data_IF_621948613963
#
_entry.id   IF_621948613963
#
_cell.length_a   1.000
_cell.length_b   1.000
_cell.length_c   1.000
_cell.angle_alpha   90.00
_cell.angle_beta   90.00
_cell.angle_gamma   90.00
#
_symmetry.space_group_name_H-M   'P 1'
#
loop_
_entity.id
_entity.type
_entity.pdbx_description
1 polymer ?
#
# COMPACT_ATOMS: atom_id res chain seq x y z
N UNK A 1 -5.18 4.69 -13.63
CA UNK A 1 -5.99 4.23 -14.36
C UNK A 1 -5.88 2.61 -13.88
N UNK A 2 -5.24 1.92 -13.81
CA UNK A 2 -5.26 0.71 -13.75
C UNK A 2 -5.01 0.22 -12.20
N UNK A 3 -5.91 -0.54 -11.96
CA UNK A 3 -6.87 -1.12 -10.58
C UNK A 3 -7.93 -0.54 -10.10
N UNK A 4 -7.58 1.39 -9.71
CA UNK A 4 -8.13 1.96 -8.85
C UNK A 4 -8.96 3.51 -10.09
N UNK A 5 -8.51 3.53 -11.16
CA UNK A 5 -8.83 4.53 -11.68
C UNK A 5 -8.66 6.07 -11.54
N UNK A 6 -8.05 5.64 -10.49
CA UNK A 6 -7.51 7.03 -10.19
C UNK A 6 -6.42 7.72 -10.87
N UNK A 7 -6.00 9.24 -11.16
CA UNK A 7 -5.04 10.07 -11.64
C UNK A 7 -4.02 10.13 -10.48
N UNK A 8 -2.93 9.72 -10.37
CA UNK A 8 -1.96 9.85 -9.13
C UNK A 8 -0.98 11.05 -9.94
N UNK A 9 -0.31 12.12 -9.05
CA UNK A 9 1.11 11.71 -8.87
C UNK A 9 2.17 11.22 -7.82
N UNK A 10 3.07 10.71 -8.18
CA UNK A 10 4.17 10.67 -7.07
C UNK A 10 4.65 11.27 -6.97
N UNK A 11 4.87 11.28 -5.54
CA UNK A 11 5.90 12.48 -4.84
C UNK A 11 7.12 11.65 -4.42
N UNK A 12 7.91 10.83 -3.36
CA UNK A 12 8.63 10.29 -2.95
C UNK A 12 8.57 8.88 -2.39
N UNK A 13 9.61 8.07 -2.46
CA UNK A 13 9.76 6.69 -2.15
C UNK A 13 9.70 6.28 -0.41
N UNK A 14 8.70 5.75 -0.23
CA UNK A 14 8.56 5.57 1.35
C UNK A 14 9.87 4.36 1.80
N UNK A 15 9.65 3.00 1.33
CA UNK A 15 10.13 1.80 1.54
C UNK A 15 10.70 1.20 0.74
N UNK A 16 12.00 0.44 0.35
CA UNK A 16 11.80 -0.46 -0.40
C UNK A 16 11.51 -1.75 0.75
N UNK A 17 11.17 -2.84 -0.30
CA UNK A 17 10.89 -4.63 0.36
C UNK A 17 11.29 -5.38 -0.02
N UNK A 18 12.18 -6.40 0.67
CA UNK A 18 12.24 -8.02 -0.14
C UNK A 18 11.56 -8.63 0.27
N UNK A 19 10.93 -9.83 -0.32
CA UNK A 19 10.20 -11.01 0.39
C UNK A 19 10.34 -12.23 -1.15
N UNK A 20 10.42 -13.50 -0.05
CA UNK A 20 10.61 -14.62 -0.54
C UNK A 20 9.57 -15.58 -1.12
N UNK A 21 8.15 -15.27 -1.25
CA UNK A 21 7.35 -16.46 -1.42
C UNK A 21 7.11 -17.60 -1.57
N UNK A 22 6.99 -18.52 -1.55
CA UNK A 22 6.66 -19.83 -2.20
C UNK A 22 5.12 -19.69 -3.45
N UNK A 23 5.07 -19.73 -4.35
CA UNK A 23 3.93 -19.55 -5.23
C UNK A 23 4.07 -20.99 -6.44
N UNK A 24 2.83 -21.73 -6.20
CA UNK A 24 2.87 -22.72 -7.31
C UNK A 24 3.98 -23.62 -7.09
N UNK A 25 4.57 -23.60 -5.75
CA UNK A 25 5.89 -24.91 -5.95
C UNK A 25 6.90 -23.79 -6.12
N UNK A 26 7.00 -22.85 -7.05
CA UNK A 26 8.37 -22.09 -7.24
C UNK A 26 8.78 -21.34 -6.27
N UNK A 27 9.84 -20.78 -5.39
CA UNK A 27 10.34 -19.93 -5.01
C UNK A 27 10.94 -18.48 -5.66
N UNK A 28 9.50 -17.37 -5.45
CA UNK A 28 9.79 -16.02 -6.06
C UNK A 28 11.01 -15.17 -4.84
N UNK A 29 11.32 -14.57 -6.02
CA UNK A 29 12.03 -13.15 -5.10
C UNK A 29 11.22 -11.93 -5.65
N UNK A 30 11.00 -11.22 -4.80
CA UNK A 30 9.95 -10.08 -5.27
C UNK A 30 10.74 -9.25 -4.27
N UNK A 31 10.73 -8.04 -4.92
CA UNK A 31 11.47 -6.54 -5.01
C UNK A 31 10.29 -5.33 -5.00
N UNK A 32 9.75 -4.98 -3.61
CA UNK A 32 8.72 -4.47 -3.85
C UNK A 32 9.10 -3.06 -3.20
N UNK A 33 8.90 -1.15 -4.11
CA UNK A 33 9.45 -0.16 -3.85
C UNK A 33 7.61 0.74 -3.76
N UNK A 34 7.55 1.19 -2.57
CA UNK A 34 6.61 2.09 -2.17
C UNK A 34 6.78 3.75 -1.99
N UNK A 35 5.74 3.88 -2.93
CA UNK A 35 5.67 5.60 -2.90
C UNK A 35 4.72 6.31 -1.99
N UNK A 36 4.92 7.58 -1.49
CA UNK A 36 3.78 8.58 -1.18
C UNK A 36 3.49 9.13 -2.77
N UNK A 37 1.85 8.81 -3.56
CA UNK A 37 0.99 9.53 -3.72
C UNK A 37 0.15 10.83 -3.34
N UNK A 38 -0.39 11.30 -4.29
CA UNK A 38 -1.63 12.32 -4.09
C UNK A 38 -2.59 11.86 -4.94
N UNK A 39 -3.65 11.65 -5.06
CA UNK A 39 -4.84 11.54 -5.92
C UNK A 39 -5.18 12.82 -6.66
N UNK A 40 -5.38 13.41 -7.52
CA UNK A 40 -6.58 14.23 -7.82
C UNK A 40 -8.27 14.36 -7.55
N UNK A 41 -8.38 13.10 -7.43
CA UNK A 41 -10.10 12.94 -6.85
C UNK A 41 -10.06 12.01 -5.61
N UNK A 42 -10.95 11.54 -4.96
CA UNK A 42 -11.44 10.47 -4.13
C UNK A 42 -12.13 9.26 -4.54
N UNK A 43 -12.43 9.80 -5.33
CA UNK A 43 -13.54 8.82 -6.68
C UNK A 43 -12.75 7.46 -7.02
N UNK A 44 -12.52 6.20 -6.29
CA UNK A 44 -12.12 4.97 -6.71
C UNK A 44 -13.51 3.96 -7.68
N UNK A 45 -12.66 3.76 -8.66
CA UNK A 45 -12.95 2.74 -9.21
C UNK A 45 -12.38 1.10 -9.41
N UNK A 46 -12.71 0.65 -9.12
CA UNK A 46 -11.77 -0.94 -8.59
C UNK A 46 -12.15 -1.30 -9.71
N UNK A 47 -11.14 -2.53 -10.22
CA UNK A 47 -10.86 -3.23 -11.67
C UNK A 47 -11.66 -4.54 -11.25
N UNK A 48 -11.81 -5.31 -11.86
CA UNK A 48 -12.45 -6.74 -12.06
C UNK A 48 -11.66 -7.43 -11.53
N UNK A 49 -10.05 -7.38 -10.89
CA UNK A 49 -9.46 -8.26 -10.61
C UNK A 49 -9.34 -7.94 -8.71
N UNK A 50 -10.30 -7.14 -8.01
CA UNK A 50 -10.31 -6.75 -6.61
C UNK A 50 -11.57 -6.65 -6.37
N UNK A 51 -11.96 -7.35 -5.42
CA UNK A 51 -13.49 -7.30 -4.85
C UNK A 51 -14.02 -5.87 -4.03
N UNK A 52 -12.75 -5.38 -3.35
CA UNK A 52 -13.25 -4.35 -2.76
C UNK A 52 -12.12 -3.48 -2.85
N UNK A 53 -12.97 -2.10 -1.84
CA UNK A 53 -12.03 -1.11 -1.44
C UNK A 53 -12.35 0.30 -0.65
N UNK A 54 -11.57 0.50 0.69
CA UNK A 54 -11.84 1.26 1.66
C UNK A 54 -10.74 2.15 2.12
N UNK A 55 -11.00 3.78 2.13
CA UNK A 55 -10.58 4.68 2.45
C UNK A 55 -9.95 4.85 4.44
N UNK A 56 -9.18 4.10 4.86
CA UNK A 56 -8.51 3.76 5.89
C UNK A 56 -7.95 4.91 6.83
N UNK A 57 -7.93 5.71 7.90
CA UNK A 57 -7.03 6.79 8.56
C UNK A 57 -5.73 5.71 9.12
N UNK A 58 -4.72 6.01 8.34
CA UNK A 58 -3.27 5.06 8.51
C UNK A 58 -2.94 5.33 9.53
N UNK A 59 -3.24 5.82 10.91
CA UNK A 59 -2.70 5.72 12.22
C UNK A 59 -3.78 4.03 12.48
N UNK A 60 -4.83 3.79 12.09
CA UNK A 60 -5.41 2.83 12.37
C UNK A 60 -5.20 1.48 11.62
N UNK A 61 -4.54 1.60 10.68
CA UNK A 61 -4.03 0.33 9.73
C UNK A 61 -3.76 -1.20 10.82
N UNK A 62 -3.67 -1.16 11.61
CA UNK A 62 -3.44 -2.34 12.49
C UNK A 62 -4.94 -3.06 12.03
N UNK A 63 -6.14 -2.69 12.60
CA UNK A 63 -7.42 -3.05 12.76
C UNK A 63 -7.86 -3.62 11.20
N UNK A 64 -6.88 -3.65 10.33
CA UNK A 64 -7.73 -3.62 9.26
C UNK A 64 -6.70 -5.15 8.28
N UNK A 65 -7.24 -6.07 7.68
CA UNK A 65 -6.43 -7.39 7.56
C UNK A 65 -5.25 -7.33 6.05
N UNK A 66 -4.23 -6.16 6.44
CA UNK A 66 -2.98 -5.98 5.52
C UNK A 66 -2.11 -7.07 6.28
N UNK A 67 -1.63 -7.14 4.53
CA UNK A 67 -0.68 -8.25 4.10
C UNK A 67 0.56 -7.94 5.51
N UNK A 68 1.53 -8.81 6.05
CA UNK A 68 2.15 -8.55 7.02
C UNK A 68 3.48 -7.69 6.47
N UNK A 69 3.85 -8.20 5.39
CA UNK A 69 5.01 -7.00 4.61
C UNK A 69 4.60 -5.62 3.88
N UNK A 70 3.91 -5.68 4.60
CA UNK A 70 3.08 -3.61 3.93
C UNK A 70 2.94 -2.76 4.99
N UNK A 71 3.25 -3.64 5.87
CA UNK A 71 2.89 -2.79 7.53
C UNK A 71 3.99 -1.58 7.36
N UNK A 72 5.21 -2.12 7.45
CA UNK A 72 6.33 -1.23 7.32
C UNK A 72 6.32 0.20 6.53
N UNK A 73 5.14 0.24 5.70
CA UNK A 73 5.11 1.19 4.69
C UNK A 73 4.24 2.50 5.55
N UNK A 74 3.36 1.67 6.27
CA UNK A 74 2.37 2.38 6.55
C UNK A 74 3.26 3.13 8.45
N UNK A 75 3.91 2.65 8.51
CA UNK A 75 5.18 2.85 9.99
C UNK A 75 6.00 3.74 9.79
N UNK A 76 6.43 3.71 8.57
CA UNK A 76 6.90 4.62 7.80
C UNK A 76 6.93 5.92 7.19
N UNK A 77 5.26 5.90 6.81
CA UNK A 77 4.84 6.77 6.29
C UNK A 77 4.25 7.46 8.06
N UNK A 78 3.74 7.18 8.55
CA UNK A 78 3.62 7.88 9.88
C UNK A 78 4.54 8.17 10.77
N UNK A 79 5.26 8.06 11.23
CA UNK A 79 6.99 8.27 11.11
C UNK A 79 7.59 9.24 10.78
N UNK A 80 7.22 9.67 9.37
CA UNK A 80 7.44 10.84 8.72
C UNK A 80 6.81 12.22 8.73
N UNK A 81 5.38 11.72 9.43
CA UNK A 81 4.34 12.48 9.52
C UNK A 81 3.89 13.05 10.91
N UNK A 82 4.87 12.59 11.87
CA UNK A 82 5.16 12.67 13.70
C UNK A 82 3.77 12.37 13.95
N UNK A 83 3.12 11.25 13.33
CA UNK A 83 2.15 10.51 14.19
C UNK A 83 2.48 9.01 15.24
N UNK A 84 1.56 8.84 15.51
CA UNK A 84 1.76 7.33 16.46
C UNK A 84 0.52 6.48 15.89
N UNK A 85 0.81 5.24 15.46
CA UNK A 85 -0.51 4.36 15.12
C UNK A 85 -1.10 4.31 16.43
N UNK A 86 -2.28 3.73 15.98
CA UNK A 86 -3.38 3.63 17.58
C UNK A 86 -3.26 1.99 17.66
#
# INVERSE_FOLDING_TARGET
MEETGLEIKIKRPIVVNEWRPVVRGEEWQIVGMFFECSASSEDVAVSGDHDAFEWIDPTQYKKFNIIGNLRMVFEEYLRRKGKNPS
#
